data_IF_960432988439
#
_entry.id   IF_960432988439
#
_cell.length_a   1.000
_cell.length_b   1.000
_cell.length_c   1.000
_cell.angle_alpha   90.00
_cell.angle_beta   90.00
_cell.angle_gamma   90.00
#
_symmetry.space_group_name_H-M   'P 1'
#
loop_
_entity.id
_entity.type
_entity.pdbx_description
1 polymer ?
#
# COMPACT_ATOMS: atom_id res chain seq x y z
N UNK A 1 -31.66 24.13 -43.86
CA UNK A 1 -30.47 23.37 -44.26
C UNK A 1 -29.49 24.75 -43.95
N UNK A 2 -28.30 24.61 -43.30
CA UNK A 2 -27.19 25.22 -43.59
C UNK A 2 -26.13 23.66 -42.41
N UNK A 3 -25.21 23.77 -43.03
CA UNK A 3 -23.34 23.91 -42.61
C UNK A 3 -23.04 24.93 -41.57
N UNK A 4 -21.79 24.35 -40.66
CA UNK A 4 -20.66 23.46 -40.87
C UNK A 4 -19.94 23.22 -39.16
N UNK A 5 -18.85 22.63 -38.74
CA UNK A 5 -18.73 21.63 -38.40
C UNK A 5 -17.96 21.51 -37.34
N UNK A 6 -17.98 20.68 -36.30
CA UNK A 6 -17.31 20.19 -35.30
C UNK A 6 -15.81 20.11 -35.59
N UNK A 7 -14.90 21.54 -34.96
CA UNK A 7 -13.75 21.43 -34.61
C UNK A 7 -13.22 20.87 -33.94
N UNK A 8 -12.34 19.94 -33.55
CA UNK A 8 -11.48 19.55 -33.13
C UNK A 8 -10.12 20.34 -32.17
N UNK A 9 -10.23 20.79 -31.12
CA UNK A 9 -9.58 21.73 -30.46
C UNK A 9 -8.54 20.79 -30.20
N UNK A 10 -7.07 21.21 -30.51
CA UNK A 10 -5.72 20.84 -29.76
C UNK A 10 -5.78 20.50 -28.84
N UNK A 11 -5.42 18.88 -27.97
CA UNK A 11 -5.26 19.08 -26.35
C UNK A 11 -3.81 19.19 -26.43
N UNK A 12 -2.92 20.27 -25.64
CA UNK A 12 -1.48 20.35 -25.23
C UNK A 12 -0.73 19.14 -25.79
N UNK A 13 0.61 18.96 -26.59
CA UNK A 13 1.70 18.26 -26.34
C UNK A 13 2.28 18.61 -25.11
N UNK A 14 1.96 17.90 -24.06
CA UNK A 14 2.97 16.83 -22.88
C UNK A 14 3.66 15.71 -23.05
N UNK A 15 4.56 16.53 -23.96
CA UNK A 15 5.64 15.01 -24.32
C UNK A 15 7.08 15.67 -24.15
N UNK A 16 8.16 15.40 -23.09
CA UNK A 16 9.56 15.92 -22.97
C UNK A 16 9.61 17.00 -22.09
N UNK A 17 9.97 16.98 -20.88
CA UNK A 17 10.49 17.88 -19.82
C UNK A 17 10.22 17.50 -18.47
N UNK A 18 9.94 16.59 -17.96
CA UNK A 18 10.22 15.85 -16.45
C UNK A 18 11.08 15.34 -15.84
N UNK A 19 11.93 15.52 -16.20
CA UNK A 19 13.76 14.61 -15.34
C UNK A 19 14.78 15.76 -15.41
N UNK A 20 14.05 17.24 -15.32
CA UNK A 20 14.98 18.50 -14.36
C UNK A 20 14.41 19.50 -13.48
N UNK A 21 13.97 19.09 -12.42
CA UNK A 21 14.27 19.53 -10.77
C UNK A 21 14.02 18.91 -9.82
N UNK A 22 14.84 18.07 -9.58
CA UNK A 22 14.54 17.70 -8.11
C UNK A 22 14.98 18.23 -6.44
N UNK A 23 14.77 19.85 -6.97
CA UNK A 23 15.65 21.13 -6.12
C UNK A 23 14.71 21.70 -5.06
N UNK A 24 12.70 21.27 -5.78
CA UNK A 24 12.04 22.10 -4.95
C UNK A 24 11.33 20.68 -4.26
N UNK A 25 12.12 19.54 -4.00
CA UNK A 25 11.50 18.65 -2.76
C UNK A 25 12.57 19.12 -1.27
N UNK A 26 13.02 19.82 -1.40
CA UNK A 26 13.88 19.83 -0.53
C UNK A 26 13.66 20.99 0.79
N UNK A 27 12.10 21.22 0.77
CA UNK A 27 12.15 22.39 1.54
C UNK A 27 10.70 21.87 2.71
N UNK A 28 10.65 20.07 2.51
CA UNK A 28 9.10 19.70 3.21
C UNK A 28 9.50 19.03 4.95
N UNK A 29 10.90 20.02 5.32
CA UNK A 29 11.35 19.41 6.14
C UNK A 29 10.76 20.21 7.95
N UNK A 30 10.02 21.10 7.10
CA UNK A 30 8.61 21.16 8.62
C UNK A 30 6.90 20.82 8.59
N UNK A 31 6.68 19.67 8.53
CA UNK A 31 5.64 19.28 8.06
C UNK A 31 4.82 18.62 9.33
N UNK A 32 4.60 20.42 10.20
CA UNK A 32 3.32 19.91 11.07
C UNK A 32 1.48 20.14 10.60
N UNK A 33 1.81 21.05 9.17
CA UNK A 33 0.46 21.46 8.94
C UNK A 33 -0.10 20.37 8.17
N UNK A 34 0.07 19.69 7.07
CA UNK A 34 0.31 18.70 6.04
C UNK A 34 -0.41 17.10 6.24
N UNK A 35 -0.77 17.24 6.99
CA UNK A 35 -1.34 15.82 7.57
C UNK A 35 -2.37 15.30 7.70
N UNK A 36 -3.51 16.99 7.08
CA UNK A 36 -5.12 16.78 6.88
C UNK A 36 -5.29 16.43 5.47
N UNK A 37 -4.53 17.08 4.67
CA UNK A 37 -4.90 17.19 3.06
C UNK A 37 -3.95 15.71 2.26
N UNK A 38 -3.28 15.54 3.00
CA UNK A 38 -2.71 14.41 1.86
C UNK A 38 -3.67 13.01 2.22
N UNK A 39 -4.06 12.76 3.19
CA UNK A 39 -5.17 11.57 3.61
C UNK A 39 -6.06 11.75 2.49
N UNK A 40 -6.64 12.46 2.39
CA UNK A 40 -7.75 13.31 1.72
C UNK A 40 -7.45 13.17 0.21
N UNK A 41 -6.11 13.33 -0.20
CA UNK A 41 -5.11 13.73 -1.55
C UNK A 41 -5.21 12.14 -2.53
N UNK A 42 -4.90 11.53 -1.12
CA UNK A 42 -4.64 9.62 -1.52
C UNK A 42 -5.86 8.85 -1.95
N UNK A 43 -6.66 9.38 -1.31
CA UNK A 43 -8.11 9.49 -0.99
C UNK A 43 -9.20 9.70 -2.42
N UNK A 44 -8.45 10.84 -2.68
CA UNK A 44 -9.40 11.88 -3.95
C UNK A 44 -8.21 11.48 -4.91
N UNK A 45 -6.90 11.13 -4.86
CA UNK A 45 -6.54 10.58 -6.24
C UNK A 45 -6.69 8.89 -6.35
N UNK A 46 -6.97 8.48 -5.17
CA UNK A 46 -8.18 7.15 -4.91
C UNK A 46 -9.47 7.52 -5.91
N UNK A 47 -10.24 8.82 -5.40
CA UNK A 47 -11.43 8.56 -6.41
C UNK A 47 -11.53 8.64 -7.70
N UNK A 48 -10.75 9.04 -8.45
CA UNK A 48 -10.93 8.84 -10.25
C UNK A 48 -10.31 6.96 -9.77
N UNK A 49 -9.23 7.13 -8.90
CA UNK A 49 -9.54 5.51 -8.91
C UNK A 49 -10.35 4.49 -8.67
N UNK A 50 -11.55 4.91 -7.63
CA UNK A 50 -12.49 4.18 -7.17
C UNK A 50 -13.82 4.36 -8.20
N UNK A 51 -13.74 5.35 -8.68
CA UNK A 51 -14.61 5.06 -10.41
C UNK A 51 -13.99 4.15 -11.32
N UNK A 52 -12.66 4.27 -11.58
CA UNK A 52 -12.18 3.45 -12.57
C UNK A 52 -11.20 2.08 -12.24
N UNK A 53 -10.97 1.94 -11.20
CA UNK A 53 -10.61 0.36 -10.38
C UNK A 53 -12.08 0.42 -9.54
N UNK A 54 -12.72 -0.65 -9.66
CA UNK A 54 -13.21 -1.55 -8.72
C UNK A 54 -12.61 -1.32 -7.42
N UNK A 55 -12.84 -1.06 -6.46
CA UNK A 55 -12.67 -1.25 -5.66
C UNK A 55 -13.44 -2.52 -4.59
N UNK A 56 -13.92 -3.32 -5.58
CA UNK A 56 -13.88 -4.60 -5.31
C UNK A 56 -12.96 -5.44 -6.00
N UNK A 57 -12.39 -4.97 -6.55
CA UNK A 57 -11.39 -6.13 -7.42
C UNK A 57 -9.96 -6.40 -6.44
N UNK A 58 -9.16 -5.02 -5.60
CA UNK A 58 -8.20 -4.97 -5.75
C UNK A 58 -7.84 -4.84 -3.89
N UNK A 59 -8.50 -4.22 -3.54
CA UNK A 59 -8.68 -4.23 -1.68
C UNK A 59 -9.17 -5.06 -0.84
N UNK A 60 -10.50 -5.93 -1.39
CA UNK A 60 -11.16 -7.44 -1.23
C UNK A 60 -10.74 -8.30 -1.84
N UNK A 61 -10.49 -9.57 -1.44
CA UNK A 61 -10.35 -10.81 -2.10
C UNK A 61 -11.73 -11.03 -3.33
N UNK A 62 -11.83 -10.60 -4.32
CA UNK A 62 -12.46 -10.35 -5.24
C UNK A 62 -14.32 -10.18 -4.98
N UNK A 63 -14.43 -8.93 -5.24
CA UNK A 63 -16.07 -8.80 -4.88
C UNK A 63 -17.03 -10.27 -4.48
N UNK A 64 -16.98 -11.26 -5.34
CA UNK A 64 -17.69 -12.54 -6.00
C UNK A 64 -17.49 -13.63 -4.58
N UNK A 65 -16.28 -13.19 -3.69
CA UNK A 65 -16.08 -13.64 -2.59
C UNK A 65 -16.29 -13.31 -1.31
N UNK A 66 -15.93 -12.13 -1.25
CA UNK A 66 -16.62 -11.44 -0.26
C UNK A 66 -18.20 -11.94 0.31
N UNK A 67 -18.90 -11.65 -1.25
CA UNK A 67 -19.75 -12.46 -1.16
C UNK A 67 -20.70 -13.63 -0.53
N UNK A 68 -19.53 -14.75 -1.05
CA UNK A 68 -20.14 -16.14 -0.80
C UNK A 68 -19.78 -16.20 0.87
N UNK A 69 -18.89 -15.38 1.57
CA UNK A 69 -18.32 -15.48 2.92
C UNK A 69 -20.01 -14.64 3.50
N UNK A 70 -20.46 -13.70 3.19
CA UNK A 70 -21.28 -12.94 3.58
C UNK A 70 -22.16 -13.81 3.72
N UNK A 71 -22.53 -14.54 2.73
CA UNK A 71 -23.70 -15.85 2.44
C UNK A 71 -23.54 -16.76 3.75
N UNK A 72 -22.59 -17.20 4.42
CA UNK A 72 -22.22 -18.37 5.48
C UNK A 72 -22.03 -17.83 6.47
N UNK A 73 -21.51 -16.30 6.78
CA UNK A 73 -21.02 -16.04 8.07
C UNK A 73 -21.75 -14.60 8.33
N UNK A 74 -22.56 -14.61 9.62
CA UNK A 74 -23.47 -13.33 10.11
C UNK A 74 -22.14 -12.18 10.32
N UNK A 75 -21.28 -12.53 10.88
CA UNK A 75 -20.28 -11.23 11.73
C UNK A 75 -19.95 -10.56 9.78
N UNK A 76 -19.59 -11.50 8.93
CA UNK A 76 -18.95 -10.46 7.78
C UNK A 76 -20.21 -10.15 7.13
N UNK A 77 -21.11 -10.63 7.01
CA UNK A 77 -22.93 -10.80 6.35
C UNK A 77 -23.04 -8.92 6.80
N UNK A 78 -22.90 -8.83 8.40
CA UNK A 78 -23.64 -7.49 8.76
C UNK A 78 -21.95 -6.48 8.86
N UNK A 79 -20.60 -6.57 8.89
CA UNK A 79 -19.85 -6.12 8.15
C UNK A 79 -19.90 -5.19 7.12
N UNK A 80 -20.03 -6.42 5.93
CA UNK A 80 -20.36 -6.02 4.78
C UNK A 80 -21.70 -5.37 4.21
N UNK A 81 -23.13 -5.22 5.23
CA UNK A 81 -23.93 -4.16 5.39
C UNK A 81 -23.41 -3.11 5.45
N UNK A 82 -23.33 -2.88 6.26
CA UNK A 82 -22.43 -1.94 7.14
C UNK A 82 -21.60 -0.48 6.26
N UNK A 83 -20.76 -1.42 5.80
CA UNK A 83 -19.62 -0.65 4.69
C UNK A 83 -20.42 -0.38 3.61
N UNK A 84 -21.48 -1.41 2.99
CA UNK A 84 -22.19 -0.64 1.97
C UNK A 84 -23.39 0.94 2.14
N UNK A 85 -23.48 0.47 3.37
CA UNK A 85 -24.61 1.49 4.43
C UNK A 85 -23.65 2.87 4.42
N UNK A 86 -22.47 2.73 4.82
CA UNK A 86 -21.61 3.94 4.95
C UNK A 86 -20.64 4.46 3.57
N UNK A 87 -20.35 3.87 2.55
CA UNK A 87 -20.86 3.73 1.27
C UNK A 87 -22.02 4.77 0.65
N UNK A 88 -23.08 4.39 0.65
CA UNK A 88 -24.07 5.06 0.54
C UNK A 88 -24.14 6.40 1.18
N UNK A 89 -24.47 6.62 2.80
CA UNK A 89 -23.80 8.09 3.17
C UNK A 89 -22.99 8.94 2.55
N UNK A 90 -21.84 8.77 1.97
CA UNK A 90 -20.92 8.78 1.31
C UNK A 90 -21.22 9.57 0.28
N UNK A 91 -21.91 9.10 -0.87
CA UNK A 91 -22.55 8.97 -1.96
C UNK A 91 -23.27 10.42 -1.67
N UNK A 92 -24.47 9.95 -0.84
CA UNK A 92 -25.68 11.25 -0.66
C UNK A 92 -25.40 12.34 -0.04
N UNK A 93 -24.33 12.63 0.76
CA UNK A 93 -23.62 13.69 1.19
C UNK A 93 -22.87 14.59 -0.16
N UNK A 94 -22.43 13.57 -0.66
CA UNK A 94 -22.13 14.52 -1.87
C UNK A 94 -23.04 15.22 -3.13
N UNK A 95 -24.53 14.95 -2.78
CA UNK A 95 -25.39 15.36 -3.61
C UNK A 95 -26.64 16.52 -2.93
N UNK A 96 -26.47 17.45 -3.15
CA UNK A 96 -27.14 18.70 -3.22
C UNK A 96 -28.72 18.87 -2.48
N UNK A 97 -29.33 17.24 -2.80
CA UNK A 97 -30.96 18.19 -3.15
C UNK A 97 -31.80 17.45 -1.78
N UNK A 98 -31.88 16.61 -1.60
CA UNK A 98 -32.54 15.54 -0.37
C UNK A 98 -32.28 15.08 0.60
N UNK A 99 -30.93 15.91 1.64
CA UNK A 99 -29.98 14.60 2.70
C UNK A 99 -30.61 14.51 3.83
N UNK A 100 -31.56 15.40 4.89
CA UNK A 100 -31.49 14.81 6.23
C UNK A 100 -32.46 13.75 6.81
N UNK A 101 -33.46 13.30 6.22
CA UNK A 101 -33.99 12.30 6.68
C UNK A 101 -33.58 10.25 6.37
N UNK A 102 -33.05 11.02 4.38
CA UNK A 102 -32.61 9.61 3.80
C UNK A 102 -30.88 9.47 4.36
N UNK A 103 -30.41 10.04 4.67
CA UNK A 103 -28.71 10.18 5.41
C UNK A 103 -28.55 9.54 6.71
N UNK A 104 -29.91 10.40 7.60
CA UNK A 104 -30.08 9.71 9.05
C UNK A 104 -30.32 8.40 8.61
N UNK A 105 -31.57 8.18 8.40
CA UNK A 105 -31.63 6.35 7.58
C UNK A 105 -30.38 5.44 7.51
N UNK A 106 -29.58 5.86 6.65
CA UNK A 106 -28.69 5.26 6.25
C UNK A 106 -27.34 5.00 7.29
N UNK A 107 -27.31 5.87 8.32
CA UNK A 107 -26.30 6.07 9.18
C UNK A 107 -26.66 5.25 10.48
N UNK A 108 -28.20 5.23 10.67
CA UNK A 108 -28.58 4.48 11.99
C UNK A 108 -28.47 2.78 11.21
N UNK A 109 -28.83 2.26 9.61
CA UNK A 109 -28.46 0.99 9.16
C UNK A 109 -26.75 1.09 9.67
N UNK A 110 -25.68 1.71 9.38
CA UNK A 110 -24.57 1.38 9.51
C UNK A 110 -24.16 1.56 10.69
N UNK A 111 -24.69 2.09 11.52
CA UNK A 111 -24.32 1.38 12.85
C UNK A 111 -24.82 0.52 13.58
N UNK A 112 -26.29 0.09 13.32
CA UNK A 112 -26.85 -1.56 13.86
C UNK A 112 -25.96 -2.07 13.46
N UNK A 113 -25.90 -2.28 12.11
CA UNK A 113 -25.39 -4.07 11.30
C UNK A 113 -23.41 -3.66 11.74
N UNK A 114 -23.04 -2.84 12.24
CA UNK A 114 -21.41 -2.48 12.74
C UNK A 114 -21.47 -3.25 13.90
N UNK A 115 -22.35 -2.77 14.84
CA UNK A 115 -22.79 -3.42 16.07
C UNK A 115 -22.97 -5.26 16.18
N UNK A 116 -23.87 -5.46 15.44
CA UNK A 116 -23.84 -6.78 14.96
C UNK A 116 -23.30 -7.59 14.70
N UNK A 117 -22.44 -6.76 13.81
CA UNK A 117 -21.46 -7.69 13.21
C UNK A 117 -19.99 -7.93 14.49
N UNK A 118 -19.58 -6.69 15.16
CA UNK A 118 -18.70 -6.63 16.45
C UNK A 118 -19.60 -8.17 17.55
N UNK A 119 -20.90 -7.70 17.63
CA UNK A 119 -21.79 -8.80 18.57
C UNK A 119 -20.98 -10.08 18.13
N UNK A 120 -21.34 -10.47 16.77
CA UNK A 120 -21.19 -11.75 16.64
C UNK A 120 -19.52 -12.47 16.64
N UNK A 121 -18.61 -11.87 16.08
CA UNK A 121 -17.31 -11.16 16.08
C UNK A 121 -16.62 -12.12 17.63
N UNK A 122 -17.35 -11.43 18.40
CA UNK A 122 -16.99 -11.71 19.99
C UNK A 122 -17.59 -13.14 20.82
N UNK A 123 -18.16 -13.76 20.28
CA UNK A 123 -18.46 -15.34 19.80
C UNK A 123 -17.49 -16.11 19.86
N UNK A 124 -15.96 -15.80 19.00
CA UNK A 124 -15.29 -16.25 18.44
C UNK A 124 -13.69 -16.08 19.09
N UNK A 125 -14.04 -15.23 20.50
CA UNK A 125 -13.19 -15.18 21.07
C UNK A 125 -12.80 -16.10 22.29
N UNK A 126 -11.12 -16.54 21.85
CA UNK A 126 -10.57 -18.16 22.71
C UNK A 126 -10.88 -19.14 21.63
N UNK A 127 -11.59 -19.39 20.30
CA UNK A 127 -11.73 -20.06 19.42
C UNK A 127 -10.66 -19.97 18.33
N UNK A 128 -9.02 -20.98 18.30
CA UNK A 128 -8.37 -20.58 17.37
C UNK A 128 -8.65 -21.50 15.89
N UNK A 129 -9.63 -21.42 15.47
CA UNK A 129 -10.25 -22.09 14.36
C UNK A 129 -9.57 -21.34 12.95
N UNK A 130 -8.96 -21.88 11.84
CA UNK A 130 -8.63 -20.89 11.04
C UNK A 130 -9.73 -20.29 10.22
N UNK A 131 -10.78 -20.52 10.20
CA UNK A 131 -12.07 -20.15 9.84
C UNK A 131 -12.35 -18.74 10.10
N UNK A 132 -12.56 -18.75 11.52
CA UNK A 132 -12.89 -17.49 12.72
C UNK A 132 -12.25 -16.58 12.46
N UNK A 133 -10.67 -16.97 12.70
CA UNK A 133 -9.45 -16.29 12.24
C UNK A 133 -9.64 -15.04 10.71
N UNK A 134 -9.97 -15.96 9.91
CA UNK A 134 -10.23 -15.08 8.11
C UNK A 134 -11.67 -14.35 8.68
N UNK A 135 -12.77 -14.72 9.35
CA UNK A 135 -13.36 -13.94 9.04
C UNK A 135 -13.29 -12.64 10.21
N UNK A 136 -12.85 -12.57 11.12
CA UNK A 136 -12.13 -12.04 12.14
C UNK A 136 -11.65 -10.86 10.99
N UNK A 137 -11.00 -10.95 10.17
CA UNK A 137 -9.41 -10.09 9.62
C UNK A 137 -10.19 -9.40 8.30
N UNK A 138 -11.14 -10.12 7.59
CA UNK A 138 -12.52 -9.74 6.87
C UNK A 138 -13.08 -8.47 7.19
N UNK A 139 -13.37 -8.42 8.74
CA UNK A 139 -14.14 -7.58 9.27
C UNK A 139 -13.60 -6.70 9.42
N UNK A 140 -12.40 -7.07 10.23
CA UNK A 140 -11.20 -5.97 10.37
C UNK A 140 -11.43 -4.93 9.27
N UNK A 141 -11.13 -5.73 7.85
CA UNK A 141 -10.91 -4.61 6.65
C UNK A 141 -11.99 -4.05 6.27
N UNK A 142 -13.23 -4.29 6.52
CA UNK A 142 -14.35 -3.74 6.58
C UNK A 142 -14.78 -2.70 7.27
N UNK A 143 -13.90 -2.65 8.36
CA UNK A 143 -14.60 -2.05 9.53
C UNK A 143 -13.56 -0.47 9.30
N UNK A 144 -12.03 -1.05 8.93
CA UNK A 144 -11.22 0.00 8.41
C UNK A 144 -11.85 0.64 7.36
N UNK A 145 -12.16 0.24 6.12
CA UNK A 145 -12.63 0.95 4.90
C UNK A 145 -13.88 1.96 5.61
N UNK A 146 -14.70 1.37 6.44
CA UNK A 146 -15.83 1.42 6.89
C UNK A 146 -15.53 2.95 7.59
N UNK A 147 -14.56 3.11 9.20
CA UNK A 147 -14.32 3.79 9.79
C UNK A 147 -13.46 5.51 8.51
N UNK A 148 -12.80 4.71 7.21
CA UNK A 148 -11.90 5.50 6.90
C UNK A 148 -13.53 6.30 5.84
N UNK A 149 -14.49 5.77 5.22
CA UNK A 149 -15.60 6.39 4.90
C UNK A 149 -16.11 7.67 5.75
N UNK A 150 -16.14 7.15 7.04
CA UNK A 150 -16.72 8.52 7.80
C UNK A 150 -15.50 9.41 8.58
N UNK A 151 -14.51 9.26 8.11
CA UNK A 151 -13.32 9.95 8.17
C UNK A 151 -12.80 9.82 9.65
N UNK A 152 -12.95 8.56 10.47
CA UNK A 152 -12.82 8.55 11.92
C UNK A 152 -11.40 7.25 11.99
N UNK A 153 -10.29 8.51 11.66
CA UNK A 153 -9.14 7.72 11.46
C UNK A 153 -8.64 6.87 12.42
N UNK A 154 -8.97 7.55 13.73
CA UNK A 154 -8.51 6.56 14.96
C UNK A 154 -9.28 5.42 14.97
N UNK A 155 -10.59 5.49 14.69
CA UNK A 155 -11.00 4.11 14.60
C UNK A 155 -10.60 3.14 13.45
N UNK A 156 -10.56 3.09 12.62
CA UNK A 156 -9.73 2.89 11.29
C UNK A 156 -8.35 2.13 12.12
N UNK A 157 -7.58 2.92 12.26
CA UNK A 157 -6.39 2.78 13.01
C UNK A 157 -6.01 1.67 13.73
N UNK A 158 -7.36 1.61 14.74
CA UNK A 158 -7.72 0.39 16.17
C UNK A 158 -7.56 -0.81 15.29
N UNK A 159 -8.73 -1.15 14.47
CA UNK A 159 -9.25 -2.34 13.45
C UNK A 159 -7.75 -2.20 12.57
N UNK A 160 -7.04 -1.61 11.93
CA UNK A 160 -5.61 -1.94 11.49
C UNK A 160 -4.75 -2.89 12.37
N UNK A 161 -5.02 -2.39 13.26
CA UNK A 161 -3.93 -2.47 14.87
C UNK A 161 -4.73 -4.12 15.25
N UNK A 162 -5.67 -4.07 15.57
CA UNK A 162 -6.43 -5.26 16.06
C UNK A 162 -6.15 -6.33 15.26
N UNK A 163 -6.37 -5.70 13.48
CA UNK A 163 -6.00 -7.33 12.20
C UNK A 163 -4.73 -7.66 12.47
N UNK A 164 -3.70 -6.96 12.41
CA UNK A 164 -1.96 -7.06 12.34
C UNK A 164 -1.66 -7.61 13.97
N UNK A 165 -2.58 -7.63 15.42
CA UNK A 165 -2.05 -8.38 16.16
C UNK A 165 -2.50 -9.63 15.88
N UNK A 166 -3.88 -10.34 15.10
CA UNK A 166 -4.11 -11.22 14.86
C UNK A 166 -3.28 -12.22 14.16
N UNK A 167 -2.97 -11.48 12.96
CA UNK A 167 -1.39 -11.94 12.06
C UNK A 167 -0.36 -11.84 12.63
N UNK A 168 -0.20 -10.97 13.94
CA UNK A 168 1.22 -11.43 14.35
C UNK A 168 1.05 -12.44 14.96
N UNK A 169 -0.07 -13.14 15.83
CA UNK A 169 0.22 -14.41 16.15
C UNK A 169 0.26 -15.46 15.53
N UNK A 170 0.03 -15.60 13.83
CA UNK A 170 0.13 -16.57 13.22
C UNK A 170 1.03 -17.22 13.05
N UNK A 171 1.18 -18.80 12.99
CA UNK A 171 2.58 -19.67 12.64
C UNK A 171 3.55 -18.93 11.68
N UNK A 172 4.65 -19.33 11.72
CA UNK A 172 5.72 -18.38 10.58
C UNK A 172 5.45 -19.32 9.46
N UNK A 173 4.57 -20.34 9.14
CA UNK A 173 4.73 -21.42 8.46
C UNK A 173 3.43 -20.61 7.28
N UNK A 174 2.43 -19.71 7.70
CA UNK A 174 1.26 -19.38 6.58
C UNK A 174 2.15 -17.92 6.32
N UNK A 175 3.56 -17.28 6.32
CA UNK A 175 3.80 -16.68 5.54
C UNK A 175 4.75 -16.31 5.06
N UNK A 176 4.78 -18.39 3.90
CA UNK A 176 5.64 -19.04 3.36
C UNK A 176 5.65 -18.07 1.66
N UNK A 177 4.03 -17.90 1.40
CA UNK A 177 3.40 -17.14 -0.02
C UNK A 177 4.02 -15.63 -0.29
N UNK A 178 4.78 -15.07 1.07
CA UNK A 178 5.17 -13.71 0.54
C UNK A 178 6.46 -13.37 0.32
N UNK A 179 7.15 -14.87 0.08
CA UNK A 179 8.20 -14.76 -0.66
C UNK A 179 8.17 -15.59 -1.98
N UNK A 180 7.68 -16.59 -2.34
CA UNK A 180 7.33 -17.06 -3.74
C UNK A 180 5.86 -16.55 -4.47
N UNK A 181 6.17 -16.05 -5.53
CA UNK A 181 4.83 -15.65 -6.34
C UNK A 181 4.13 -16.98 -6.99
N UNK A 182 4.63 -18.28 -6.82
CA UNK A 182 3.91 -19.04 -7.60
C UNK A 182 3.67 -20.44 -6.60
N UNK A 183 3.69 -19.79 -5.55
CA UNK A 183 3.17 -20.68 -4.17
C UNK A 183 1.44 -21.16 -4.17
N UNK A 184 1.44 -22.31 -4.34
CA UNK A 184 0.17 -23.29 -4.91
C UNK A 184 -0.38 -23.07 -3.42
N UNK A 185 -1.80 -22.80 -3.26
CA UNK A 185 -2.42 -22.77 -1.41
C UNK A 185 -3.66 -23.42 -1.80
N UNK A 186 -3.87 -23.97 -1.28
CA UNK A 186 -5.82 -24.21 -1.08
C UNK A 186 -6.25 -23.54 -0.94
N UNK A 187 -7.40 -23.89 -1.56
CA UNK A 187 -8.57 -22.70 -1.24
C UNK A 187 -9.15 -22.09 0.07
N UNK A 188 -8.67 -23.06 0.94
CA UNK A 188 -8.56 -21.70 2.50
C UNK A 188 -7.49 -21.18 2.99
N UNK A 189 -6.49 -21.44 2.60
CA UNK A 189 -5.27 -20.97 2.56
C UNK A 189 -4.86 -19.76 1.44
N UNK A 190 -5.14 -19.63 0.55
CA UNK A 190 -5.25 -18.77 -0.51
C UNK A 190 -6.33 -17.29 -0.08
N UNK A 191 -7.76 -17.74 0.70
CA UNK A 191 -8.38 -16.45 1.13
C UNK A 191 -7.34 -15.77 2.78
N UNK A 192 -6.92 -16.79 3.58
CA UNK A 192 -6.04 -16.19 4.70
C UNK A 192 -5.20 -15.33 4.15
N UNK A 193 -4.27 -16.06 3.15
CA UNK A 193 -3.24 -15.56 2.19
C UNK A 193 -3.87 -13.75 2.01
N UNK A 194 -4.17 -13.88 0.58
CA UNK A 194 -5.04 -12.87 -0.02
C UNK A 194 -5.07 -11.95 1.49
N UNK A 195 -6.18 -12.04 2.64
CA UNK A 195 -6.24 -11.42 3.60
C UNK A 195 -5.32 -10.37 4.31
N UNK A 196 -4.40 -11.16 4.27
CA UNK A 196 -2.53 -11.34 4.85
C UNK A 196 -2.07 -9.80 4.16
N UNK A 197 -2.17 -10.44 2.72
CA UNK A 197 -1.70 -9.47 1.33
C UNK A 197 -2.17 -7.79 1.55
N UNK A 198 -3.90 -7.98 1.80
CA UNK A 198 -3.78 -6.72 2.08
C UNK A 198 -3.44 -5.72 2.89
N UNK A 199 -3.90 -6.55 4.46
CA UNK A 199 -3.40 -6.15 5.60
C UNK A 199 -1.84 -5.47 5.19
N UNK A 200 -1.07 -5.85 4.35
CA UNK A 200 0.36 -5.76 4.32
C UNK A 200 0.87 -4.98 2.89
N UNK A 201 -0.21 -4.38 2.80
CA UNK A 201 -0.43 -3.15 1.53
C UNK A 201 -1.15 -2.23 2.57
N UNK A 202 -1.96 -1.93 3.46
CA UNK A 202 -2.63 -1.06 4.13
C UNK A 202 -1.94 -0.48 5.14
N UNK A 203 -0.91 -1.53 5.51
CA UNK A 203 -0.02 -0.99 6.87
C UNK A 203 1.29 -0.50 6.44
N UNK A 204 1.31 -0.29 5.10
CA UNK A 204 2.28 0.69 4.56
C UNK A 204 1.73 2.02 4.76
N UNK A 205 0.62 2.28 4.98
CA UNK A 205 0.15 3.58 5.25
C UNK A 205 0.27 4.16 6.33
N UNK A 206 0.16 3.38 7.33
CA UNK A 206 0.20 3.33 8.42
C UNK A 206 1.83 3.74 8.90
N UNK A 207 2.59 2.85 8.58
CA UNK A 207 4.09 3.90 8.34
C UNK A 207 4.60 5.35 8.38
N UNK A 208 3.64 6.08 7.55
CA UNK A 208 3.66 7.33 7.11
C UNK A 208 3.38 8.16 7.96
N UNK A 209 2.09 7.64 8.64
CA UNK A 209 0.89 8.42 9.54
C UNK A 209 1.33 8.44 11.06
N UNK A 210 1.76 7.16 11.43
CA UNK A 210 1.64 7.14 12.91
C UNK A 210 2.85 6.71 13.24
N UNK A 211 3.45 7.84 14.04
CA UNK A 211 5.27 7.52 14.75
C UNK A 211 5.17 6.20 15.44
N UNK A 212 5.95 5.28 15.31
CA UNK A 212 6.57 3.60 16.20
C UNK A 212 5.36 3.09 15.38
N UNK A 213 4.64 3.41 14.44
CA UNK A 213 3.97 2.31 13.85
C UNK A 213 5.04 0.68 13.24
N UNK A 214 4.33 -0.26 13.62
CA UNK A 214 5.12 -1.37 13.31
C UNK A 214 4.63 -2.13 12.53
N UNK A 215 5.34 -2.84 11.33
CA UNK A 215 4.74 -2.88 10.52
C UNK A 215 4.40 -4.80 10.08
N UNK A 216 3.60 -5.06 10.86
CA UNK A 216 3.94 -6.49 10.67
C UNK A 216 3.85 -7.55 9.82
N UNK A 217 3.16 -7.27 8.93
CA UNK A 217 3.75 -8.35 7.66
C UNK A 217 4.82 -8.26 6.80
N UNK A 218 5.47 -6.98 6.59
CA UNK A 218 6.03 -6.68 6.08
C UNK A 218 8.06 -6.78 7.08
N UNK A 219 7.83 -6.41 8.70
CA UNK A 219 8.54 -7.15 9.15
C UNK A 219 8.87 -8.70 8.91
N UNK A 220 7.83 -9.73 9.07
CA UNK A 220 7.83 -11.04 8.76
C UNK A 220 8.47 -11.74 7.76
N UNK A 221 7.85 -11.03 6.42
CA UNK A 221 8.51 -10.72 5.16
C UNK A 221 10.07 -10.53 4.83
N UNK A 222 10.24 -9.50 5.37
CA UNK A 222 11.84 -8.80 5.60
C UNK A 222 12.72 -9.90 5.93
N UNK A 223 12.17 -9.98 7.98
CA UNK A 223 13.32 -10.77 8.31
C UNK A 223 13.21 -12.37 7.27
N UNK A 224 12.80 -12.94 6.56
CA UNK A 224 12.72 -14.30 5.75
C UNK A 224 13.29 -13.84 4.35
N UNK A 225 13.84 -12.55 4.40
CA UNK A 225 14.75 -11.91 3.12
C UNK A 225 16.25 -11.05 3.33
N UNK A 226 16.26 -10.99 4.53
CA UNK A 226 17.60 -10.43 5.13
C UNK A 226 18.65 -10.46 4.25
N UNK A 227 19.34 -9.90 3.79
CA UNK A 227 20.41 -9.82 3.01
C UNK A 227 20.37 -9.71 1.25
N UNK A 228 19.07 -10.43 0.74
CA UNK A 228 18.41 -10.72 -0.38
C UNK A 228 18.80 -9.30 -1.17
N UNK A 229 19.57 -9.83 -1.83
CA UNK A 229 20.30 -8.18 -3.18
C UNK A 229 19.50 -8.40 -4.58
N UNK A 230 18.44 -9.41 -4.67
CA UNK A 230 17.57 -10.14 -5.94
C UNK A 230 18.95 -10.62 -6.93
N UNK A 231 19.51 -11.65 -6.53
CA UNK A 231 20.31 -12.34 -7.64
C UNK A 231 20.12 -12.77 -7.75
N UNK A 232 18.82 -13.78 -7.22
CA UNK A 232 18.66 -15.13 -8.42
C UNK A 232 17.16 -14.41 -9.41
N UNK A 233 16.48 -12.93 -9.08
CA UNK A 233 15.83 -12.92 -10.40
C UNK A 233 16.75 -12.63 -11.61
N UNK A 234 16.14 -13.12 -12.37
CA UNK A 234 17.03 -12.46 -13.82
C UNK A 234 16.12 -11.99 -14.56
N UNK A 235 14.95 -12.06 -14.54
CA UNK A 235 13.62 -11.52 -15.68
C UNK A 235 12.57 -11.42 -15.07
N UNK A 236 11.66 -10.52 -15.73
CA UNK A 236 10.37 -10.29 -15.29
C UNK A 236 9.33 -10.98 -16.48
N UNK A 237 8.59 -11.89 -15.82
CA UNK A 237 7.91 -12.63 -17.31
C UNK A 237 6.74 -11.80 -17.40
N UNK A 238 5.55 -11.05 -16.59
CA UNK A 238 5.03 -10.62 -16.74
C UNK A 238 4.63 -9.02 -15.64
N UNK A 239 3.64 -8.20 -15.85
CA UNK A 239 3.22 -6.97 -14.58
C UNK A 239 3.24 -8.05 -13.07
N UNK A 240 2.51 -9.48 -13.25
CA UNK A 240 2.07 -9.86 -11.35
C UNK A 240 3.30 -9.92 -11.08
N UNK A 241 3.99 -10.88 -11.38
CA UNK A 241 5.46 -10.77 -10.59
C UNK A 241 6.13 -9.76 -10.64
N UNK A 242 6.10 -8.85 -12.00
CA UNK A 242 6.95 -7.35 -11.34
C UNK A 242 6.38 -6.77 -10.44
N UNK A 243 4.83 -6.77 -10.12
CA UNK A 243 3.97 -6.10 -8.49
C UNK A 243 4.27 -6.91 -7.52
N UNK A 244 4.66 -8.23 -7.96
CA UNK A 244 5.05 -9.12 -6.84
C UNK A 244 6.68 -8.81 -6.10
N UNK A 245 7.59 -8.59 -6.94
CA UNK A 245 8.73 -7.83 -6.43
C UNK A 245 8.83 -6.71 -5.70
N UNK A 246 8.29 -5.45 -6.90
CA UNK A 246 8.10 -4.20 -6.80
C UNK A 246 6.96 -4.08 -4.84
N UNK A 247 6.30 -4.98 -4.34
CA UNK A 247 5.69 -5.25 -3.25
C UNK A 247 6.73 -5.18 -2.32
N UNK A 248 7.40 -6.93 -2.44
CA UNK A 248 8.23 -7.27 -1.66
C UNK A 248 9.84 -6.06 -1.33
N UNK A 249 10.37 -5.84 -2.34
CA UNK A 249 11.29 -4.41 -1.86
C UNK A 249 10.60 -3.61 -1.24
N UNK A 250 9.30 -2.77 -1.39
CA UNK A 250 8.84 -1.60 -0.81
C UNK A 250 8.94 -2.05 0.80
N UNK A 251 7.92 -3.10 1.01
CA UNK A 251 8.16 -4.07 2.29
C UNK A 251 9.53 -3.81 3.38
N UNK A 252 10.43 -4.64 2.60
CA UNK A 252 11.43 -4.24 3.13
C UNK A 252 12.34 -3.52 3.32
N UNK A 253 11.93 -2.18 2.35
CA UNK A 253 12.41 -0.58 3.23
C UNK A 253 11.87 -0.41 3.91
N UNK A 254 10.23 -0.62 3.89
CA UNK A 254 9.36 0.38 4.92
C UNK A 254 9.74 -0.71 6.53
N UNK A 255 9.77 -1.99 6.44
CA UNK A 255 10.47 -3.32 7.81
C UNK A 255 11.90 -2.56 7.96
N UNK A 256 12.94 -2.03 7.13
CA UNK A 256 14.15 -1.47 7.69
C UNK A 256 14.00 -0.22 8.51
N UNK A 257 13.39 1.00 7.61
CA UNK A 257 12.58 2.26 8.30
C UNK A 257 12.44 1.96 9.79
N UNK A 258 11.53 0.88 10.00
CA UNK A 258 11.41 0.43 11.27
C UNK A 258 11.85 0.20 12.19
N UNK A 259 12.84 -0.71 11.75
CA UNK A 259 13.89 -1.03 12.22
C UNK A 259 15.43 -0.34 12.32
N UNK A 260 15.59 0.63 11.88
CA UNK A 260 17.02 1.63 12.03
C UNK A 260 16.20 2.88 12.48
N UNK A 261 14.89 3.30 12.65
CA UNK A 261 14.01 4.50 13.06
C UNK A 261 14.75 5.16 14.53
N UNK A 262 15.11 4.15 15.32
CA UNK A 262 16.45 4.71 16.51
C UNK A 262 17.27 4.90 16.52
N UNK A 263 18.12 4.84 15.03
CA UNK A 263 19.98 4.60 14.87
C UNK A 263 19.72 5.58 13.61
N UNK A 264 19.22 6.64 13.32
CA UNK A 264 18.77 8.20 12.58
C UNK A 264 20.01 8.65 12.68
N UNK A 265 21.30 8.61 12.24
CA UNK A 265 22.67 9.60 12.27
C UNK A 265 23.94 8.76 13.42
N UNK A 266 23.26 7.10 14.10
CA UNK A 266 23.80 6.79 14.77
C UNK A 266 25.47 5.78 13.52
N UNK A 267 26.21 7.08 13.75
CA UNK A 267 27.92 6.30 13.24
C UNK A 267 27.85 5.08 13.41
N UNK A 268 27.95 4.61 14.84
CA UNK A 268 28.37 3.20 15.57
C UNK A 268 27.20 2.25 14.79
N UNK A 269 26.10 2.76 14.86
CA UNK A 269 25.16 1.58 14.32
C UNK A 269 25.29 0.88 13.25
N UNK A 270 25.74 2.32 11.90
CA UNK A 270 26.25 2.22 10.71
C UNK A 270 27.48 1.51 10.20
N UNK A 271 28.53 1.98 10.78
CA UNK A 271 29.65 1.23 11.07
C UNK A 271 29.85 -0.50 11.13
N UNK A 272 28.57 -0.96 11.72
CA UNK A 272 28.83 -2.25 11.81
C UNK A 272 28.69 -3.20 10.51
N UNK A 273 29.18 -4.13 9.88
CA UNK A 273 29.30 -4.82 8.55
C UNK A 273 27.95 -5.48 8.23
N UNK A 274 27.19 -5.94 9.37
CA UNK A 274 26.01 -6.72 9.15
C UNK A 274 24.91 -5.50 8.55
N UNK A 275 24.82 -4.42 9.12
CA UNK A 275 23.84 -2.89 8.86
C UNK A 275 24.95 -2.57 7.63
N UNK A 276 26.09 -2.46 7.17
CA UNK A 276 26.35 -2.05 5.95
C UNK A 276 25.92 -3.39 5.06
N UNK A 277 26.08 -4.32 5.21
CA UNK A 277 25.89 -6.11 3.78
C UNK A 277 24.04 -5.41 3.95
N UNK A 278 23.52 -5.07 4.73
CA UNK A 278 22.12 -5.55 4.65
C UNK A 278 21.93 -3.85 3.62
N UNK A 279 22.27 -3.01 3.92
CA UNK A 279 22.16 -1.57 2.82
C UNK A 279 22.29 -1.85 1.90
N UNK A 280 23.28 -2.31 1.57
CA UNK A 280 24.07 -3.06 0.31
C UNK A 280 23.36 -3.77 -0.82
N UNK A 281 23.11 -4.88 -0.08
CA UNK A 281 22.29 -5.48 -0.42
C UNK A 281 20.66 -5.02 -0.90
N UNK A 282 19.96 -3.96 -0.47
CA UNK A 282 18.40 -3.04 -0.87
C UNK A 282 18.95 -1.86 -1.82
N UNK A 283 20.48 -1.63 -1.65
CA UNK A 283 20.62 -0.81 -3.02
C UNK A 283 20.73 -1.93 -4.21
N UNK A 284 21.60 -2.72 -4.03
CA UNK A 284 22.07 -3.35 -5.23
C UNK A 284 20.23 -3.83 -5.76
N UNK A 285 19.79 -4.68 -5.08
CA UNK A 285 18.23 -4.79 -5.73
C UNK A 285 17.29 -4.01 -6.29
N UNK A 286 17.44 -2.92 -5.76
CA UNK A 286 16.83 -1.56 -6.19
C UNK A 286 17.43 -0.75 -7.76
N UNK A 287 18.62 -1.49 -7.94
CA UNK A 287 19.12 -0.91 -9.10
C UNK A 287 18.89 -2.37 -10.32
N UNK A 288 18.78 -3.59 -9.71
CA UNK A 288 18.24 -4.36 -10.41
C UNK A 288 17.14 -4.13 -10.61
N UNK A 289 15.73 -4.09 -9.81
CA UNK A 289 14.65 -3.85 -10.37
C UNK A 289 14.72 -2.57 -11.08
N UNK A 290 14.98 -1.77 -11.29
CA UNK A 290 15.02 -0.86 -12.31
C UNK A 290 15.26 -0.92 -13.65
N UNK A 291 16.18 -1.65 -14.05
CA UNK A 291 16.57 -2.53 -14.79
C UNK A 291 15.44 -2.99 -15.63
N UNK A 292 15.03 -4.06 -14.68
CA UNK A 292 14.33 -5.26 -15.17
C UNK A 292 12.84 -4.84 -15.08
N UNK A 293 12.55 -3.74 -15.17
CA UNK A 293 11.29 -3.40 -15.19
C UNK A 293 11.63 -1.73 -16.22
N UNK A 294 12.79 -1.72 -16.44
CA UNK A 294 12.87 -1.02 -18.03
C UNK A 294 13.18 -1.84 -19.22
N UNK A 295 13.68 -3.35 -18.86
CA UNK A 295 13.75 -4.27 -19.83
C UNK A 295 11.78 -5.00 -20.22
N UNK A 296 10.83 -5.30 -19.08
CA UNK A 296 9.75 -5.66 -19.66
C UNK A 296 8.66 -4.34 -19.79
N UNK A 297 9.13 -2.94 -19.86
CA UNK A 297 8.79 -2.06 -21.01
C UNK A 297 9.00 -2.15 -22.19
N UNK A 298 10.27 -2.67 -22.52
CA UNK A 298 10.55 -2.84 -23.74
C UNK A 298 10.21 -4.12 -24.59
N UNK A 299 9.85 -4.93 -23.78
CA UNK A 299 9.47 -6.31 -24.20
C UNK A 299 8.43 -6.58 -25.34
N UNK A 300 8.22 -7.16 -25.96
CA UNK A 300 7.41 -7.38 -26.83
C UNK A 300 5.55 -7.42 -26.74
N UNK A 301 6.03 -7.49 -25.67
CA UNK A 301 4.50 -7.91 -24.98
C UNK A 301 4.48 -7.04 -23.71
N UNK A 302 4.97 -6.23 -23.98
CA UNK A 302 4.80 -4.94 -23.08
C UNK A 302 3.52 -4.32 -22.90
N UNK A 303 2.88 -4.13 -21.49
CA UNK A 303 1.63 -3.39 -21.92
C UNK A 303 1.53 -2.18 -22.35
N UNK A 304 0.29 -1.88 -22.92
CA UNK A 304 -0.16 -0.81 -23.95
C UNK A 304 -0.40 0.20 -22.65
N UNK A 305 0.00 1.17 -23.45
CA UNK A 305 -0.20 2.74 -23.06
C UNK A 305 -1.33 2.93 -22.85
N UNK A 306 -1.76 3.54 -21.56
CA UNK A 306 -3.20 3.37 -21.32
C UNK A 306 -3.92 2.43 -21.10
N UNK A 307 -3.27 0.79 -20.92
CA UNK A 307 -4.03 0.03 -19.79
C UNK A 307 -4.06 -0.18 -18.55
N UNK A 308 -4.80 -0.52 -17.87
CA UNK A 308 -4.99 -1.16 -16.76
C UNK A 308 -3.29 -1.14 -16.09
N UNK A 309 -2.92 -2.48 -16.55
CA UNK A 309 -1.35 -3.20 -16.51
C UNK A 309 -0.33 -2.04 -16.93
N UNK A 310 -0.35 -1.12 -17.53
CA UNK A 310 0.71 0.22 -17.94
C UNK A 310 0.16 0.76 -16.92
N UNK A 311 -0.39 1.46 -16.29
CA UNK A 311 -0.66 1.87 -14.61
C UNK A 311 -0.17 1.48 -13.45
N UNK A 312 -0.29 0.26 -13.73
CA UNK A 312 0.38 -0.62 -12.75
C UNK A 312 1.57 -1.08 -12.62
N UNK A 313 2.26 -0.87 -13.81
CA UNK A 313 3.91 -1.09 -13.83
C UNK A 313 4.29 -0.14 -13.19
N UNK A 314 3.80 1.58 -13.46
CA UNK A 314 4.10 2.85 -13.56
C UNK A 314 4.27 3.27 -12.22
N UNK A 315 3.09 2.67 -11.40
CA UNK A 315 2.90 2.83 -10.11
C UNK A 315 3.83 1.94 -9.12
N UNK A 316 4.00 1.04 -9.62
CA UNK A 316 5.13 -0.25 -9.36
C UNK A 316 6.41 0.43 -9.12
N UNK A 317 7.09 1.27 -10.23
CA UNK A 317 8.17 1.98 -10.38
C UNK A 317 8.57 3.07 -9.64
N UNK A 318 7.14 3.79 -9.24
CA UNK A 318 7.09 5.16 -8.23
C UNK A 318 7.23 4.51 -6.88
N UNK A 319 6.56 3.51 -6.67
CA UNK A 319 6.74 2.82 -5.22
C UNK A 319 8.42 2.63 -4.87
N UNK A 320 9.09 2.14 -6.50
CA UNK A 320 10.61 1.53 -6.04
C UNK A 320 10.91 2.67 -5.98
N UNK A 321 10.70 4.00 -6.59
CA UNK A 321 12.04 5.29 -6.49
C UNK A 321 11.82 5.96 -4.90
N UNK A 322 10.29 5.51 -4.32
CA UNK A 322 10.15 6.49 -3.43
C UNK A 322 11.11 5.61 -2.12
N UNK A 323 10.70 4.17 -2.32
CA UNK A 323 11.59 3.23 -1.23
C UNK A 323 13.20 3.54 -1.81
N UNK A 324 13.82 3.89 -2.52
CA UNK A 324 14.90 3.78 -2.54
C UNK A 324 15.49 5.74 -1.84
N UNK A 325 14.72 6.39 -2.31
CA UNK A 325 15.07 7.97 -1.72
C UNK A 325 15.13 7.50 -0.06
N UNK A 326 13.98 6.64 0.20
CA UNK A 326 14.05 6.46 2.13
C UNK A 326 15.20 5.88 2.52
N UNK A 327 15.65 4.42 1.62
CA UNK A 327 16.50 4.26 1.51
C UNK A 327 17.74 5.26 1.64
N UNK A 328 18.23 5.66 0.81
CA UNK A 328 19.46 6.47 0.60
C UNK A 328 19.55 7.49 2.22
N UNK A 329 18.10 7.56 2.75
CA UNK A 329 17.89 8.57 3.91
C UNK A 329 18.21 8.01 5.34
N UNK A 330 18.32 6.95 5.33
CA UNK A 330 18.26 6.03 6.66
C UNK A 330 19.79 5.81 7.21
N UNK A 331 20.96 6.50 6.37
CA UNK A 331 22.43 6.32 6.57
C UNK A 331 22.26 7.82 6.28
N UNK A 332 22.17 8.94 6.49
CA UNK A 332 22.86 10.28 6.45
C UNK A 332 24.30 10.39 6.80
N UNK A 333 24.90 9.69 7.17
CA UNK A 333 26.27 9.47 7.37
C UNK A 333 26.67 9.91 6.14
N UNK A 334 26.37 9.02 4.86
CA UNK A 334 27.35 9.03 3.63
C UNK A 334 26.38 10.17 2.43
N UNK A 335 25.30 10.92 2.96
CA UNK A 335 24.79 11.90 2.43
C UNK A 335 25.53 13.36 2.12
N UNK A 336 26.70 13.58 3.62
CA UNK A 336 27.83 14.89 3.71
C UNK A 336 28.92 14.57 2.63
N UNK A 337 29.07 13.13 2.90
CA UNK A 337 30.78 12.80 2.09
C UNK A 337 30.65 13.29 0.61
N UNK A 338 29.13 12.91 0.24
CA UNK A 338 28.68 12.88 -1.35
C UNK A 338 28.82 14.24 -1.60
N UNK A 339 28.22 15.05 -0.95
CA UNK A 339 28.63 16.38 -0.94
C UNK A 339 29.25 17.32 -1.18
N UNK A 340 30.42 16.81 0.24
CA UNK A 340 31.24 17.05 0.52
C UNK A 340 32.96 17.08 -0.72
N UNK A 341 32.26 15.88 -1.23
CA UNK A 341 33.25 15.16 -2.58
C UNK A 341 32.23 15.52 -3.90
N UNK A 342 31.40 16.22 -3.59
CA UNK A 342 31.06 17.01 -5.11
C UNK A 342 31.65 18.54 -5.44
N UNK A 343 31.50 19.50 -3.84
CA UNK A 343 32.34 20.61 -4.27
C UNK A 343 33.38 20.52 -4.10
N UNK A 344 34.23 19.45 -3.88
CA UNK A 344 36.29 19.92 -3.89
C UNK A 344 36.05 19.46 -5.23
N UNK A 345 35.14 18.88 -6.18
CA UNK A 345 35.71 18.81 -7.23
C UNK A 345 35.15 20.23 -8.68
N UNK A 346 34.60 21.67 -7.70
CA UNK A 346 34.77 23.13 -8.63
C UNK A 346 36.27 23.38 -8.74
N UNK A 347 36.98 23.23 -9.71
CA UNK A 347 38.55 24.00 -9.85
C UNK A 347 38.21 25.40 -9.50
N UNK A 348 38.86 25.86 -8.85
CA UNK A 348 38.68 27.79 -8.07
C UNK A 348 39.28 28.39 -9.76
N UNK A 349 38.16 28.89 -10.31
CA UNK A 349 38.65 29.21 -11.50
C UNK A 349 39.13 30.93 -11.24
N UNK A 350 40.25 31.64 -11.22
CA UNK A 350 40.51 32.61 -10.76
C UNK A 350 39.97 34.03 -11.45
#
# INVERSE_FOLDING_TARGET
MNKIPYEYQTLPKCSRNYISNYGDLLQLTSMQPIQSDCFSTLLELQQPLTKHLDLNVRLFPSSARCARVSHHEASVKHAMIALGSAYKCLQLSNTAADRGYTLDRWNIVTIDQYIRSMSQLQKYTGEQRQENVIFTLICCLSFICLEILRDNRIAAYTHLKNGLNIIDGLPPFVFGFLNSPTATAEQTKAELQDTIKVFGRIEMFGCFYTPGFRPVVAIKAYNSRRFDDGSDMETLHNGEEAHFHANNYFRDIMSRCHETSAHFSDATFWSQPEEQKQQQALVIRAIKLANLFQSLAEATNAPQPGSNNFFCIQLDQLNICCAKILLERMDDCHLLDSHEAQLSRIPDTK
#
